data_IF_073853698461
#
_entry.id   IF_073853698461
#
_cell.length_a   1.000
_cell.length_b   1.000
_cell.length_c   1.000
_cell.angle_alpha   90.00
_cell.angle_beta   90.00
_cell.angle_gamma   90.00
#
_symmetry.space_group_name_H-M   'P 1'
#
loop_
_entity.id
_entity.type
_entity.pdbx_description
1 polymer ?
#
# COMPACT_ATOMS: atom_id res chain seq x y z
N UNK A 1 7.97 -12.05 -7.46
CA UNK A 1 6.98 -13.06 -6.47
C UNK A 1 7.02 -12.75 -5.22
N UNK A 2 5.59 -11.96 -5.26
CA UNK A 2 5.86 -11.34 -3.92
C UNK A 2 4.54 -12.27 -3.11
N UNK A 3 4.45 -12.22 -1.67
CA UNK A 3 3.74 -13.34 -0.98
C UNK A 3 3.52 -12.57 0.12
N UNK A 4 2.54 -12.84 0.59
CA UNK A 4 1.90 -11.95 1.85
C UNK A 4 1.57 -13.27 2.55
N UNK A 5 2.13 -12.69 3.85
CA UNK A 5 1.47 -13.60 5.57
C UNK A 5 -0.02 -13.17 6.18
N UNK A 6 -0.41 -13.74 6.80
CA UNK A 6 -1.69 -13.54 7.62
C UNK A 6 -1.15 -12.89 8.72
N UNK A 7 -1.16 -12.10 8.48
CA UNK A 7 -1.11 -10.50 9.61
C UNK A 7 -1.68 -9.43 9.05
N UNK A 8 -2.12 -8.31 9.42
CA UNK A 8 -2.93 -7.53 8.66
C UNK A 8 -2.22 -7.44 7.58
N UNK A 9 -2.37 -7.74 5.88
CA UNK A 9 -1.71 -7.78 5.15
C UNK A 9 -2.12 -6.07 4.63
N UNK A 10 -0.93 -5.42 4.83
CA UNK A 10 -0.90 -4.52 4.85
C UNK A 10 0.42 -3.79 4.99
N UNK A 11 1.68 -4.53 5.79
CA UNK A 11 2.87 -3.99 5.56
C UNK A 11 3.56 -4.31 3.85
N UNK A 12 3.93 -2.51 3.37
CA UNK A 12 4.98 -2.77 2.48
C UNK A 12 6.09 -3.46 2.61
N UNK A 13 7.17 -4.32 1.71
CA UNK A 13 7.95 -5.10 2.12
C UNK A 13 8.49 -5.02 0.85
N UNK A 14 10.19 -4.60 0.64
CA UNK A 14 10.41 -5.29 -0.40
C UNK A 14 11.67 -5.92 -0.02
N UNK A 15 12.59 -6.81 -1.09
CA UNK A 15 13.70 -7.70 -0.97
C UNK A 15 14.27 -7.77 -1.63
N UNK A 16 15.87 -7.59 -1.34
CA UNK A 16 16.33 -8.22 -2.18
C UNK A 16 17.62 -9.16 -2.22
N UNK A 17 17.17 -9.72 -3.65
CA UNK A 17 17.77 -11.33 -3.92
C UNK A 17 19.44 -11.60 -3.39
N UNK A 18 20.10 -10.18 -3.55
CA UNK A 18 21.56 -10.14 -3.93
C UNK A 18 22.05 -10.22 -2.29
N UNK A 19 21.48 -9.12 -1.50
CA UNK A 19 21.62 -9.17 0.29
C UNK A 19 20.94 -10.25 1.04
N UNK A 20 20.07 -10.90 0.57
CA UNK A 20 19.03 -11.69 0.89
C UNK A 20 18.29 -10.86 2.46
N UNK A 21 18.30 -9.35 2.24
CA UNK A 21 17.52 -8.60 3.02
C UNK A 21 16.15 -8.50 2.66
N UNK A 22 15.61 -8.19 3.87
CA UNK A 22 13.95 -7.95 3.76
C UNK A 22 13.79 -6.48 4.69
N UNK A 23 13.13 -5.65 3.79
CA UNK A 23 13.21 -3.99 4.67
C UNK A 23 11.38 -3.88 4.48
N UNK A 24 11.15 -3.38 5.28
CA UNK A 24 9.79 -2.60 5.70
C UNK A 24 9.76 -1.30 5.52
N UNK A 25 8.23 -1.10 4.49
CA UNK A 25 8.28 0.39 4.25
C UNK A 25 7.04 0.87 5.24
N UNK A 26 6.60 0.11 6.05
CA UNK A 26 5.39 0.23 6.99
C UNK A 26 4.23 0.52 6.21
N UNK A 27 3.43 1.26 6.95
CA UNK A 27 1.95 1.24 6.26
C UNK A 27 1.42 2.80 5.91
N UNK A 28 0.72 2.73 4.61
CA UNK A 28 -0.33 3.96 4.35
C UNK A 28 -0.56 4.82 5.67
N UNK A 29 -0.83 5.57 5.84
CA UNK A 29 -2.06 6.70 7.19
C UNK A 29 -3.12 5.98 7.23
N UNK A 30 -3.43 4.67 6.81
CA UNK A 30 -4.87 4.11 6.86
C UNK A 30 -4.78 3.11 7.60
N UNK A 31 -6.21 3.04 8.88
CA UNK A 31 -6.18 1.61 9.94
C UNK A 31 -6.93 0.97 9.18
N UNK A 32 -6.92 -0.60 9.69
CA UNK A 32 -7.94 -1.82 9.43
C UNK A 32 -8.19 -1.77 7.46
N UNK A 33 -7.30 -2.11 6.37
CA UNK A 33 -7.21 -1.80 5.26
C UNK A 33 -6.49 -2.64 4.79
N UNK A 34 -6.75 -3.42 4.24
CA UNK A 34 -5.41 -4.61 3.04
C UNK A 34 -5.36 -4.42 2.08
N UNK A 35 -3.39 -4.38 1.17
CA UNK A 35 -3.56 -4.40 -0.12
C UNK A 35 -4.27 -5.44 -0.80
N UNK A 36 -4.87 -4.67 -1.59
CA UNK A 36 -5.73 -6.22 -2.97
C UNK A 36 -4.86 -6.15 -4.07
N UNK A 37 -4.53 -5.00 -5.04
CA UNK A 37 -3.42 -5.00 -6.02
C UNK A 37 -2.67 -3.74 -6.14
N UNK A 38 -1.59 -3.22 -6.63
CA UNK A 38 -0.38 -2.84 -6.88
C UNK A 38 -0.20 -2.49 -8.37
N UNK A 39 0.90 -0.88 -8.53
CA UNK A 39 1.21 -0.90 -9.99
C UNK A 39 1.70 0.07 -9.41
N UNK A 40 3.31 0.08 -10.74
CA UNK A 40 4.09 1.27 -10.45
C UNK A 40 3.65 2.43 -11.58
N UNK A 41 3.50 3.79 -10.89
CA UNK A 41 2.68 4.72 -11.91
C UNK A 41 4.54 5.44 -12.72
N UNK A 42 4.53 5.84 -13.66
CA UNK A 42 5.22 6.31 -14.51
C UNK A 42 6.05 8.14 -13.71
N UNK A 43 5.64 7.86 -12.72
CA UNK A 43 6.23 8.90 -11.44
C UNK A 43 7.12 8.54 -10.69
N UNK A 44 7.17 7.35 -10.65
CA UNK A 44 8.36 6.22 -9.70
C UNK A 44 8.28 6.32 -8.22
N UNK A 45 6.14 6.66 -8.61
CA UNK A 45 5.52 5.84 -7.37
C UNK A 45 5.11 4.59 -6.91
N UNK A 46 4.74 3.63 -6.55
CA UNK A 46 3.97 2.66 -6.08
C UNK A 46 2.14 2.62 -5.91
N UNK A 47 1.50 2.51 -6.29
CA UNK A 47 -0.17 2.73 -6.52
C UNK A 47 -0.77 1.47 -5.98
N UNK A 48 -1.36 1.49 -4.55
CA UNK A 48 -1.84 0.38 -4.19
C UNK A 48 -3.64 0.49 -3.85
N UNK A 49 -4.52 0.00 -4.52
CA UNK A 49 -5.82 -0.51 -4.06
C UNK A 49 -5.99 -0.96 -2.53
N UNK A 50 -7.09 -0.52 -1.82
CA UNK A 50 -7.31 -1.16 -0.53
C UNK A 50 -8.63 -1.59 -0.43
N UNK A 51 -8.84 -2.11 0.30
CA UNK A 51 -9.92 -2.99 0.72
C UNK A 51 -9.93 -3.21 2.63
N UNK A 52 -10.81 -2.72 3.24
CA UNK A 52 -12.35 -2.04 2.51
C UNK A 52 -12.15 -0.77 2.23
N UNK A 53 -13.32 -0.45 1.58
CA UNK A 53 -13.85 0.94 0.86
C UNK A 53 -13.18 1.75 -0.34
N UNK A 54 -11.67 0.44 -0.74
CA UNK A 54 -11.17 1.06 -1.95
C UNK A 54 -10.50 1.97 -2.02
N UNK A 55 -9.53 2.61 -1.10
CA UNK A 55 -8.64 3.81 -0.74
C UNK A 55 -7.57 3.24 -2.04
N UNK A 56 -7.21 4.48 -2.96
CA UNK A 56 -5.95 4.78 -3.63
C UNK A 56 -4.70 5.45 -2.77
N UNK A 57 -4.13 4.11 -2.49
CA UNK A 57 -2.72 4.79 -1.90
C UNK A 57 -1.45 5.17 -2.67
N UNK A 58 -0.28 5.94 -2.04
CA UNK A 58 1.17 5.72 -3.23
C UNK A 58 2.06 5.69 -2.05
N UNK A 59 2.93 5.16 -2.32
CA UNK A 59 4.44 5.06 -1.94
C UNK A 59 5.48 5.38 -2.58
N UNK A 60 6.04 6.20 -1.72
CA UNK A 60 7.19 7.17 -3.08
C UNK A 60 8.95 6.15 -2.56
N UNK A 61 9.40 5.21 -2.99
CA UNK A 61 10.43 4.50 -2.34
C UNK A 61 11.47 5.36 -2.12
N UNK A 62 11.70 6.49 -3.22
CA UNK A 62 12.89 7.32 -3.25
C UNK A 62 12.79 8.62 -1.53
N UNK A 63 11.59 8.67 -1.02
CA UNK A 63 11.72 9.71 0.20
C UNK A 63 11.05 9.03 1.04
N UNK A 64 10.88 7.37 1.03
CA UNK A 64 9.85 6.86 2.02
C UNK A 64 8.57 7.53 2.47
N UNK A 65 7.86 8.19 1.53
CA UNK A 65 6.87 8.42 1.69
C UNK A 65 5.51 7.85 1.03
N UNK A 66 4.29 8.09 1.95
CA UNK A 66 3.42 7.34 1.83
C UNK A 66 1.98 8.76 1.44
N UNK A 67 1.24 8.52 0.84
CA UNK A 67 -0.04 9.41 0.56
C UNK A 67 -1.31 8.54 0.23
N UNK A 68 -2.65 9.17 0.52
CA UNK A 68 -3.27 8.41 0.88
C UNK A 68 -4.71 9.67 -0.26
N UNK A 69 -4.97 9.05 -1.36
CA UNK A 69 -5.39 9.52 -2.69
C UNK A 69 -6.99 9.76 -2.31
N UNK A 70 -7.69 9.58 -0.88
CA UNK A 70 -8.89 9.22 -0.94
C UNK A 70 -9.51 7.81 -1.14
N UNK A 71 -10.88 7.80 -1.34
CA UNK A 71 -11.85 6.24 -1.60
C UNK A 71 -12.55 6.40 -2.76
N UNK A 72 -12.68 5.14 -3.16
CA UNK A 72 -13.78 5.64 -4.60
C UNK A 72 -14.87 4.67 -3.76
N UNK A 73 -15.60 4.74 -3.09
CA UNK A 73 -16.18 4.05 -2.01
C UNK A 73 -16.64 4.86 -0.67
N UNK A 74 -16.67 6.31 -0.66
CA UNK A 74 -16.98 6.57 0.98
C UNK A 74 -18.17 5.80 1.42
N UNK A 75 -17.84 6.47 2.88
CA UNK A 75 -18.97 5.78 3.66
C UNK A 75 -20.54 6.63 3.02
N UNK A 76 -21.75 5.53 3.28
CA UNK A 76 -22.56 6.34 2.78
C UNK A 76 -23.47 7.65 3.54
N UNK A 77 -23.80 8.86 2.60
CA UNK A 77 -23.82 10.16 3.41
C UNK A 77 -25.21 9.30 4.44
N UNK A 78 -25.41 9.00 5.56
CA UNK A 78 -26.96 9.30 6.33
C UNK A 78 -27.49 10.30 6.41
N UNK A 79 -28.56 10.97 6.10
CA UNK A 79 -29.31 12.61 6.15
C UNK A 79 -29.67 12.57 7.78
#
# INVERSE_FOLDING_TARGET
>A
NYHGLYQPGNILQSWSPETRKVISHGFPPLSGQRFVSALWGDDDKLYLGTHPFGHLVSFDPEHDQWADHGCQAPAPIIP
#
